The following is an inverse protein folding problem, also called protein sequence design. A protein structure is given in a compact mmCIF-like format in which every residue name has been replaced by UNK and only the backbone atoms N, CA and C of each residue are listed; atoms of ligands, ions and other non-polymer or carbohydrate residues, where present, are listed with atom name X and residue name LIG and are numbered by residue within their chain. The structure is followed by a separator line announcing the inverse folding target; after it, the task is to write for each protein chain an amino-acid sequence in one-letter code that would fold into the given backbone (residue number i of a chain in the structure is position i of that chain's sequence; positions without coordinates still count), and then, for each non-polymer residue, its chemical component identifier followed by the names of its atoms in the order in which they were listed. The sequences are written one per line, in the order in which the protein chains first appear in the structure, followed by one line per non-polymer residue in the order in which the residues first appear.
data_IF_318080490093
#
_entry.id   IF_318080490093
#
_cell.length_a   1.000
_cell.length_b   1.000
_cell.length_c   1.000
_cell.angle_alpha   90.00
_cell.angle_beta   90.00
_cell.angle_gamma   90.00
#
_symmetry.space_group_name_H-M   'P 1'
#
loop_
_entity.id
_entity.type
_entity.pdbx_description
1 polymer ?
#
# COMPACT_ATOMS: atom_id res chain seq x y z
N UNK A 1 14.87 -0.23 16.35
CA UNK A 1 14.66 -0.01 14.69
C UNK A 1 13.38 0.65 14.12
N UNK A 2 13.77 1.96 13.01
CA UNK A 2 12.55 2.37 11.98
C UNK A 2 12.27 1.89 10.88
N UNK A 3 11.56 1.45 10.71
CA UNK A 3 10.84 0.97 9.23
C UNK A 3 10.23 1.71 8.88
N UNK A 4 9.72 2.45 7.26
CA UNK A 4 9.20 2.78 6.67
C UNK A 4 8.67 1.82 5.59
N UNK A 5 6.98 1.86 5.34
CA UNK A 5 6.11 0.65 4.54
C UNK A 5 5.87 2.31 3.32
N UNK A 6 6.28 2.23 2.19
CA UNK A 6 5.64 2.87 1.52
C UNK A 6 4.64 2.11 0.01
N UNK A 7 3.61 2.68 -0.04
CA UNK A 7 3.02 1.97 -1.02
C UNK A 7 1.70 2.57 -1.78
N UNK A 8 1.28 2.57 -2.80
CA UNK A 8 0.08 2.75 -3.22
C UNK A 8 -1.02 2.26 -3.26
N UNK A 9 -2.15 2.96 -2.84
CA UNK A 9 -3.52 2.52 -2.47
C UNK A 9 -3.82 1.21 -3.11
N UNK A 10 -4.12 0.15 -1.78
CA UNK A 10 -4.55 -1.13 -2.32
C UNK A 10 -3.70 -2.12 -3.08
N UNK A 11 -2.07 -2.03 -2.21
CA UNK A 11 -0.92 -2.78 -2.53
C UNK A 11 -0.70 -3.79 -1.62
N UNK A 12 -2.08 -4.01 -0.26
CA UNK A 12 -1.69 -4.97 0.67
C UNK A 12 -0.36 -4.21 1.96
N UNK A 13 0.13 -3.37 1.73
CA UNK A 13 0.60 -2.59 2.53
C UNK A 13 0.07 -2.43 4.25
N UNK A 14 -1.06 -2.41 4.59
CA UNK A 14 -1.71 -2.35 5.93
C UNK A 14 -1.57 -3.95 6.46
N UNK A 15 -1.62 -4.86 5.91
CA UNK A 15 -1.10 -6.52 6.17
C UNK A 15 0.31 -6.22 6.58
N UNK A 16 1.28 -5.72 5.55
CA UNK A 16 2.79 -6.17 5.84
C UNK A 16 3.13 -5.10 7.40
N UNK A 17 2.39 -3.63 7.77
CA UNK A 17 2.27 -2.84 8.20
C UNK A 17 1.98 -3.82 9.95
N UNK A 18 1.11 -4.70 9.93
CA UNK A 18 0.36 -4.90 10.99
C UNK A 18 1.38 -6.45 11.59
N UNK A 19 1.88 -6.72 10.50
CA UNK A 19 2.91 -8.22 10.66
C UNK A 19 4.70 -7.52 11.36
N UNK A 20 4.93 -6.09 10.81
CA UNK A 20 6.09 -5.59 11.22
C UNK A 20 5.69 -4.86 12.40
N UNK A 21 4.77 -4.16 12.43
CA UNK A 21 4.42 -3.66 14.04
C UNK A 21 4.03 -4.91 15.41
N UNK A 22 3.40 -5.88 14.91
CA UNK A 22 3.89 -6.94 15.90
C UNK A 22 4.41 -7.99 16.35
N UNK A 23 5.27 -7.74 15.36
CA UNK A 23 6.99 -8.40 15.26
C UNK A 23 7.71 -7.65 16.24
N UNK A 24 7.89 -6.29 16.07
CA UNK A 24 8.88 -5.31 16.68
C UNK A 24 8.41 -4.87 18.11
N UNK A 25 7.00 -4.65 18.59
CA UNK A 25 6.67 -4.40 19.79
C UNK A 25 5.93 -5.13 20.25
N UNK A 26 5.59 -6.73 20.04
CA UNK A 26 5.04 -7.66 20.50
C UNK A 26 3.54 -7.10 21.49
N UNK A 27 3.14 -6.10 20.47
CA UNK A 27 1.69 -5.58 21.02
C UNK A 27 0.08 -5.82 20.79
N UNK A 28 -0.59 -5.72 21.25
CA UNK A 28 -1.87 -5.49 20.93
C UNK A 28 -2.42 -4.73 19.73
N UNK A 29 -3.05 -5.44 18.81
CA UNK A 29 -3.72 -4.21 17.61
C UNK A 29 -4.22 -3.36 18.36
N UNK A 30 -4.82 -3.13 19.42
CA UNK A 30 -5.78 -1.29 19.92
C UNK A 30 -4.66 -0.27 20.36
N UNK A 31 -3.41 -1.00 20.72
CA UNK A 31 -2.47 -0.17 21.47
C UNK A 31 -1.42 0.54 19.80
N UNK A 32 -1.24 -0.07 18.50
CA UNK A 32 -0.92 0.00 17.56
C UNK A 32 -1.90 1.45 16.71
N UNK A 33 -2.85 1.89 17.11
CA UNK A 33 -3.70 2.92 16.66
C UNK A 33 -3.00 4.05 16.63
N UNK A 34 -2.19 4.36 17.56
CA UNK A 34 -2.19 6.25 18.06
C UNK A 34 -1.66 6.32 16.87
N UNK A 35 -0.72 5.82 15.92
CA UNK A 35 0.46 6.59 14.89
C UNK A 35 -0.55 6.35 13.56
N UNK A 36 -1.24 5.20 13.27
CA UNK A 36 -2.79 5.35 12.15
C UNK A 36 -3.44 5.95 12.31
N UNK A 37 -3.84 6.28 14.02
CA UNK A 37 -5.23 6.98 14.37
C UNK A 37 -4.62 8.60 13.68
N UNK A 38 -3.17 9.14 13.72
CA UNK A 38 -3.13 10.31 13.60
C UNK A 38 -3.45 10.95 12.00
N UNK A 39 -2.70 9.42 11.04
CA UNK A 39 -2.56 9.70 9.51
C UNK A 39 -4.17 9.33 9.58
N UNK A 40 -4.79 8.50 9.54
CA UNK A 40 -6.49 8.23 9.62
C UNK A 40 -7.10 9.28 9.92
N UNK A 41 -6.92 10.54 11.18
CA UNK A 41 -7.87 11.63 11.46
C UNK A 41 -7.72 12.39 10.28
N UNK A 42 -6.42 12.85 9.76
CA UNK A 42 -6.24 13.44 8.80
C UNK A 42 -7.06 13.27 7.72
N UNK A 43 -7.20 11.76 7.19
CA UNK A 43 -8.07 11.40 6.11
C UNK A 43 -9.51 11.42 5.89
N UNK A 44 -10.12 11.03 7.20
CA UNK A 44 -11.55 11.15 7.86
C UNK A 44 -11.91 12.10 8.87
N UNK A 45 -11.11 13.15 9.19
CA UNK A 45 -11.34 14.68 9.61
C UNK A 45 -10.39 15.64 8.89
N UNK A 46 -11.13 16.44 8.14
CA UNK A 46 -9.80 17.65 7.10
C UNK A 46 -9.89 19.01 8.21
N UNK A 47 -10.55 18.74 9.41
CA UNK A 47 -10.64 19.61 10.29
C UNK A 47 -9.11 19.33 11.86
N UNK A 48 -8.40 18.35 11.05
CA UNK A 48 -7.18 17.49 11.97
C UNK A 48 -6.06 18.22 11.32
N UNK A 49 -5.45 19.41 11.01
CA UNK A 49 -4.29 20.02 9.94
C UNK A 49 -3.19 19.48 11.26
N UNK A 50 -2.93 18.54 11.12
CA UNK A 50 -1.55 18.03 11.95
C UNK A 50 -0.44 18.88 10.48
N UNK A 51 0.25 19.81 10.86
CA UNK A 51 1.11 20.48 10.32
C UNK A 51 2.31 19.08 9.69
N UNK A 52 2.98 19.14 8.61
CA UNK A 52 4.14 17.80 8.47
C UNK A 52 5.04 18.16 9.69
N UNK A 53 5.71 19.25 9.89
CA UNK A 53 6.35 19.48 10.95
C UNK A 53 5.76 18.66 12.15
N UNK A 54 4.66 18.64 12.20
CA UNK A 54 4.19 18.35 13.89
C UNK A 54 4.16 16.56 13.80
N UNK A 55 3.64 16.17 12.43
CA UNK A 55 3.79 14.33 12.06
C UNK A 55 5.20 14.01 12.16
N UNK A 56 6.40 14.54 11.96
CA UNK A 56 8.18 14.73 11.76
C UNK A 56 8.26 14.44 13.35
N UNK A 57 7.85 15.53 13.73
CA UNK A 57 8.23 15.79 15.49
C UNK A 57 7.60 14.74 16.42
N UNK A 58 6.59 13.60 15.66
CA UNK A 58 6.07 12.69 16.68
C UNK A 58 6.98 11.13 16.80
N UNK A 59 7.10 11.04 15.33
CA UNK A 59 8.29 10.48 15.11
C UNK A 59 9.79 10.36 15.73
N UNK A 60 10.40 11.38 15.52
CA UNK A 60 11.56 11.96 16.15
C UNK A 60 11.77 11.15 17.79
N UNK A 61 10.38 11.76 18.32
CA UNK A 61 10.26 11.53 19.52
C UNK A 61 10.14 9.61 20.31
N UNK A 62 10.25 9.37 19.19
CA UNK A 62 9.99 7.58 19.54
C UNK A 62 11.68 7.18 18.88
N UNK A 63 11.65 6.33 19.72
CA UNK A 63 13.34 5.73 19.49
C UNK A 63 13.16 4.35 18.35
N UNK A 64 11.92 3.72 18.40
CA UNK A 64 11.59 2.48 17.64
C UNK A 64 10.11 2.67 16.90
N UNK A 65 9.96 2.73 15.65
CA UNK A 65 8.76 3.01 15.06
C UNK A 65 8.34 2.19 13.81
N UNK A 66 7.38 2.27 13.50
CA UNK A 66 6.81 1.36 12.10
C UNK A 66 5.74 2.56 11.33
N UNK A 67 5.81 2.81 10.60
CA UNK A 67 5.25 3.97 9.69
C UNK A 67 5.10 3.15 8.03
N UNK A 68 3.55 3.77 7.66
CA UNK A 68 3.09 3.65 6.31
C UNK A 68 2.74 4.70 5.82
N UNK A 69 3.64 5.06 4.91
CA UNK A 69 2.89 6.20 4.16
C UNK A 69 2.38 5.15 2.78
N UNK A 70 1.00 6.63 2.33
CA UNK A 70 0.52 5.94 1.16
C UNK A 70 1.14 7.15 -0.36
N UNK A 71 1.73 6.59 -1.24
CA UNK A 71 2.62 7.04 -2.33
C UNK A 71 1.17 8.02 -3.17
N UNK A 72 0.90 8.93 -2.49
CA UNK A 72 -0.27 9.61 -3.77
C UNK A 72 0.35 11.64 -4.18
N UNK A 73 -0.22 11.57 -4.75
CA UNK A 73 0.51 13.27 -5.78
C UNK A 73 0.73 14.05 -4.67
N UNK A 74 0.39 14.19 -3.59
CA UNK A 74 0.59 15.63 -2.59
C UNK A 74 1.55 14.76 -1.14
N UNK A 75 2.20 13.74 -1.36
CA UNK A 75 3.56 14.05 -0.67
C UNK A 75 4.06 14.80 -0.46
N UNK A 76 4.67 15.42 0.41
CA UNK A 76 5.76 16.76 0.54
C UNK A 76 7.05 16.15 0.81
N UNK A 77 7.84 16.60 0.07
CA UNK A 77 9.12 16.09 -0.09
C UNK A 77 10.00 16.16 1.47
N UNK A 78 9.17 16.85 2.07
CA UNK A 78 10.05 16.89 3.58
C UNK A 78 10.00 15.58 4.58
N UNK A 79 8.62 14.66 3.70
CA UNK A 79 8.12 13.20 4.68
C UNK A 79 9.33 12.22 3.51
N UNK A 80 9.41 12.40 2.17
CA UNK A 80 10.66 11.57 1.44
C UNK A 80 11.72 11.39 2.33
N UNK A 81 12.29 12.58 2.24
CA UNK A 81 13.50 13.52 2.95
C UNK A 81 14.17 12.58 4.22
N UNK A 82 12.91 13.15 5.17
CA UNK A 82 12.94 12.12 6.53
C UNK A 82 12.88 10.91 6.58
N UNK A 83 12.23 10.51 5.99
CA UNK A 83 12.09 8.58 6.07
C UNK A 83 13.55 8.32 5.73
N UNK A 84 13.85 9.06 4.45
CA UNK A 84 15.18 8.60 3.44
C UNK A 84 16.43 8.96 4.94
N UNK A 85 16.35 9.62 5.51
CA UNK A 85 17.30 10.00 6.20
C UNK A 85 17.44 9.27 8.13
N UNK A 86 16.31 8.53 7.92
CA UNK A 86 15.90 8.32 9.65
C UNK A 86 15.19 7.26 9.35
N UNK A 87 14.97 6.28 8.31
CA UNK A 87 14.66 5.03 8.46
C UNK A 87 15.58 4.19 8.85
N UNK A 88 15.98 2.92 9.45
CA UNK A 88 17.14 1.75 9.38
C UNK A 88 16.42 1.06 8.21
N UNK A 89 15.21 0.72 7.85
CA UNK A 89 14.57 0.12 6.34
C UNK A 89 13.58 0.87 5.59
N UNK A 90 13.61 1.08 4.48
CA UNK A 90 12.56 1.43 3.52
C UNK A 90 12.34 -0.02 2.97
N UNK A 91 10.71 0.26 2.82
CA UNK A 91 10.06 -1.08 1.55
C UNK A 91 8.71 -0.63 0.82
N UNK A 92 9.38 -0.62 -0.37
CA UNK A 92 8.70 -0.56 -1.52
C UNK A 92 7.12 -1.62 -1.79
N UNK A 93 5.82 -1.09 -1.65
CA UNK A 93 5.02 -1.87 -1.44
C UNK A 93 4.42 -1.94 -3.16
N UNK A 94 4.15 -2.95 -3.65
CA UNK A 94 3.89 -2.59 -5.17
C UNK A 94 2.61 -3.99 -5.41
N UNK A 95 2.25 -3.72 -6.25
CA UNK A 95 1.26 -4.59 -6.89
C UNK A 95 1.63 -5.59 -8.39
N UNK A 96 1.80 -6.23 -8.79
CA UNK A 96 2.08 -7.26 -10.35
C UNK A 96 0.84 -6.65 -10.97
N UNK A 97 -0.49 -7.45 -10.84
CA UNK A 97 -1.69 -7.05 -11.12
C UNK A 97 -2.29 -5.63 -10.71
N UNK A 98 -2.07 -4.43 -11.86
CA UNK A 98 -2.51 -3.12 -11.86
C UNK A 98 -4.09 -3.18 -12.35
N UNK A 99 -4.80 -4.23 -12.93
CA UNK A 99 -6.30 -4.04 -13.06
C UNK A 99 -7.23 -4.39 -11.97
N UNK A 100 -6.50 -5.37 -10.54
CA UNK A 100 -7.09 -5.40 -9.74
C UNK A 100 -6.97 -4.37 -8.20
N UNK A 101 -5.64 -4.29 -9.06
CA UNK A 101 -5.41 -2.90 -7.79
C UNK A 101 -6.23 -1.33 -7.59
N UNK A 102 -6.04 -1.17 -9.43
CA UNK A 102 -6.67 -0.17 -10.00
C UNK A 102 -9.02 0.17 -9.78
N UNK A 103 -8.94 -1.32 -10.15
CA UNK A 103 -10.77 -1.67 -9.63
C UNK A 103 -11.11 -1.45 -8.40
N UNK A 104 -9.99 -1.92 -7.41
CA UNK A 104 -10.61 -2.07 -6.20
C UNK A 104 -10.37 0.01 -5.14
N UNK A 105 -9.06 0.37 -6.20
CA UNK A 105 -9.10 1.97 -5.92
C UNK A 105 -10.57 2.77 -6.36
N UNK A 106 -10.83 2.69 -7.54
CA UNK A 106 -12.28 2.79 -8.26
C UNK A 106 -13.08 2.43 -7.53
N UNK A 107 -13.57 0.92 -6.94
CA UNK A 107 -14.53 0.64 -6.01
C UNK A 107 -14.69 1.38 -4.98
N UNK A 108 -13.63 1.76 -3.96
CA UNK A 108 -13.75 2.31 -2.76
C UNK A 108 -13.42 4.23 -2.63
N UNK A 109 -13.36 4.52 -4.28
CA UNK A 109 -13.30 5.60 -4.28
C UNK A 109 -15.26 5.92 -4.47
N UNK A 110 -15.81 5.06 -5.36
CA UNK A 110 -17.65 4.92 -5.29
C UNK A 110 -18.03 5.22 -4.20
N UNK A 111 -18.05 3.71 -3.54
CA UNK A 111 -18.10 3.57 -2.65
C UNK A 111 -17.92 4.31 -1.01
N UNK A 112 -17.21 4.71 -1.14
CA UNK A 112 -16.25 5.49 -0.15
C UNK A 112 -15.62 4.85 1.35
N UNK A 113 -15.28 3.43 0.50
CA UNK A 113 -14.73 2.44 1.87
C UNK A 113 -13.37 1.88 1.71
N UNK A 114 -12.85 3.32 1.62
CA UNK A 114 -11.04 3.07 1.87
C UNK A 114 -10.51 1.88 2.76
N UNK A 115 -11.50 2.13 3.54
CA UNK A 115 -11.22 0.86 5.05
C UNK A 115 -12.31 0.28 5.05
N UNK A 116 -12.33 -1.16 5.16
CA UNK A 116 -13.55 -2.04 5.67
C UNK A 116 -13.32 -1.81 7.44
N UNK A 117 -13.87 -1.12 8.02
CA UNK A 117 -14.01 -1.13 9.21
C UNK A 117 -15.39 -1.38 9.94
N UNK A 118 -16.12 -1.83 8.70
CA UNK A 118 -17.64 -1.83 9.47
C UNK A 118 -17.69 -3.44 8.36
N UNK A 119 -17.20 -5.02 9.09
CA UNK A 119 -17.83 -6.33 8.30
C UNK A 119 -18.98 -6.61 8.20
N UNK A 120 -19.49 -5.61 8.49
CA UNK A 120 -21.34 -6.17 8.35
C UNK A 120 -21.61 -5.41 7.05
N UNK A 121 -20.82 -4.23 6.11
CA UNK A 121 -22.20 -4.18 4.81
C UNK A 121 -21.27 -4.98 4.04
N UNK A 122 -22.33 -5.72 3.51
CA UNK A 122 -22.01 -6.16 1.79
C UNK A 122 -22.02 -5.11 1.08
N UNK A 123 -21.30 -4.25 0.83
CA UNK A 123 -21.56 -3.92 -0.42
C UNK A 123 -22.80 -4.26 -1.52
N UNK A 124 -23.13 -3.93 -1.79
CA UNK A 124 -23.71 -4.04 -3.26
C UNK A 124 -22.89 -4.42 -4.17
N UNK A 125 -23.14 -5.16 -5.56
CA UNK A 125 -22.03 -4.58 -6.61
C UNK A 125 -21.90 -3.41 -7.46
N UNK A 126 -21.00 -3.20 -7.34
CA UNK A 126 -21.26 -1.41 -8.07
C UNK A 126 -20.60 -1.63 -9.48
N UNK A 127 -21.34 -0.54 -10.03
CA UNK A 127 -20.46 -0.64 -11.57
C UNK A 127 -19.34 0.53 -11.53
N UNK A 128 -18.37 0.31 -12.30
CA UNK A 128 -16.99 0.67 -11.74
C UNK A 128 -16.77 1.80 -13.69
N UNK A 129 -17.01 3.00 -14.21
CA UNK A 129 -17.31 3.47 -15.28
C UNK A 129 -15.73 3.42 -15.81
N UNK A 130 -15.59 3.06 -17.31
CA UNK A 130 -13.89 2.86 -18.03
C UNK A 130 -13.38 3.83 -17.73
N UNK A 131 -13.68 5.19 -17.84
CA UNK A 131 -13.33 6.43 -17.72
C UNK A 131 -12.83 7.05 -16.19
N UNK A 132 -13.06 6.55 -15.09
CA UNK A 132 -12.65 6.52 -14.28
C UNK A 132 -11.97 5.68 -13.25
N UNK A 133 -11.82 4.36 -14.21
CA UNK A 133 -10.92 3.25 -14.20
C UNK A 133 -9.35 3.56 -14.63
N UNK A 134 -9.61 4.33 -15.99
CA UNK A 134 -8.78 5.41 -16.74
C UNK A 134 -7.86 6.06 -15.74
N UNK A 135 -8.58 7.28 -15.60
CA UNK A 135 -8.26 8.00 -14.83
C UNK A 135 -7.24 7.49 -13.49
N UNK A 136 -8.02 6.60 -12.49
CA UNK A 136 -6.91 6.25 -11.47
C UNK A 136 -6.07 5.28 -11.75
N UNK A 137 -6.11 4.45 -13.21
CA UNK A 137 -4.57 4.30 -13.62
C UNK A 137 -3.36 5.14 -14.01
N UNK A 138 -3.98 6.08 -14.30
CA UNK A 138 -3.00 7.38 -14.88
C UNK A 138 -2.41 8.11 -13.42
N UNK A 139 -3.76 8.41 -12.62
CA UNK A 139 -2.92 9.00 -11.07
C UNK A 139 -1.72 7.61 -10.92
N UNK A 140 -2.61 6.48 -10.28
CA UNK A 140 -1.58 5.34 -9.33
C UNK A 140 -0.07 5.63 -10.42
N UNK A 141 -0.33 5.49 -11.55
CA UNK A 141 1.19 5.47 -12.59
C UNK A 141 2.40 6.91 -12.44
N UNK A 142 1.43 8.04 -12.16
CA UNK A 142 2.33 9.25 -12.21
C UNK A 142 2.50 9.09 -10.56
N UNK A 143 1.74 9.00 -9.86
CA UNK A 143 2.54 8.62 -8.32
C UNK A 143 3.30 7.44 -7.82
N UNK A 144 3.25 6.92 -8.76
CA UNK A 144 4.70 5.76 -8.89
C UNK A 144 5.78 6.24 -8.84
N UNK A 145 5.29 6.93 -10.08
CA UNK A 145 6.95 7.15 -10.41
C UNK A 145 7.36 8.81 -10.16
N UNK A 146 6.70 9.44 -9.90
CA UNK A 146 6.85 10.90 -9.30
C UNK A 146 7.60 10.83 -7.84
N UNK A 147 7.17 10.04 -7.17
CA UNK A 147 7.26 9.41 -5.75
C UNK A 147 8.83 8.33 -5.64
N UNK A 148 8.50 7.15 -6.67
CA UNK A 148 9.89 6.47 -6.54
C UNK A 148 11.67 6.55 -6.65
N UNK A 149 11.74 8.26 -7.66
CA UNK A 149 12.86 8.58 -7.70
C UNK A 149 13.21 9.07 -6.20
N UNK A 150 12.40 9.10 -5.48
CA UNK A 150 12.66 10.59 -4.22
C UNK A 150 12.80 9.31 -2.72
N UNK A 151 12.29 8.12 -3.08
CA UNK A 151 12.75 6.76 -1.67
C UNK A 151 13.89 6.18 -2.05
N UNK A 152 14.51 6.35 -0.99
CA UNK A 152 15.47 5.25 -0.75
C UNK A 152 15.30 3.89 -0.88
N UNK A 153 14.56 2.92 -1.27
CA UNK A 153 14.23 1.90 -0.77
C UNK A 153 15.26 0.81 -0.66
N UNK A 154 15.16 -0.43 0.32
CA UNK A 154 15.98 -1.21 0.30
C UNK A 154 15.54 -2.02 -0.30
N UNK A 155 14.48 -2.22 -0.56
CA UNK A 155 14.02 -3.51 -0.89
C UNK A 155 12.00 -2.96 -1.82
N UNK A 156 12.02 -4.05 -3.20
CA UNK A 156 10.48 -3.81 -3.31
C UNK A 156 9.68 -5.36 -3.07
N UNK A 157 8.53 -4.90 -2.73
CA UNK A 157 8.28 -6.17 -2.61
C UNK A 157 6.90 -6.07 -3.33
N UNK A 158 6.49 -7.05 -3.85
CA UNK A 158 4.73 -7.39 -4.50
C UNK A 158 4.15 -8.10 -3.66
N UNK A 159 2.95 -7.52 -3.88
CA UNK A 159 1.58 -8.18 -3.06
C UNK A 159 1.19 -9.95 -3.35
N UNK A 160 1.67 -10.16 -4.48
CA UNK A 160 1.88 -11.28 -5.56
C UNK A 160 2.54 -12.57 -4.19
N UNK A 161 3.61 -11.86 -3.93
CA UNK A 161 4.75 -12.79 -3.58
C UNK A 161 4.51 -12.93 -1.81
N UNK A 162 3.28 -12.17 -1.69
CA UNK A 162 3.65 -12.74 0.13
C UNK A 162 2.64 -13.80 -0.12
N UNK A 163 2.84 -14.75 1.01
CA UNK A 163 2.26 -16.07 1.40
C UNK A 163 1.31 -15.66 2.37
N UNK A 164 0.75 -14.75 3.03
CA UNK A 164 0.09 -14.20 4.35
C UNK A 164 0.44 -15.19 5.17
N UNK A 165 1.67 -15.58 5.25
CA UNK A 165 1.97 -16.50 6.29
C UNK A 165 3.05 -15.46 6.95
N UNK A 166 2.93 -14.87 8.18
CA UNK A 166 3.38 -13.56 8.86
C UNK A 166 4.73 -13.99 9.03
N UNK A 167 5.08 -15.24 9.22
CA UNK A 167 6.93 -15.52 9.55
C UNK A 167 7.28 -15.39 8.29
N UNK A 168 7.27 -15.87 7.48
CA UNK A 168 7.02 -16.35 6.20
C UNK A 168 7.62 -14.61 5.69
N UNK A 169 6.83 -14.18 5.48
CA UNK A 169 6.49 -12.74 4.84
C UNK A 169 7.67 -11.73 5.82
N UNK A 170 7.47 -12.00 7.04
CA UNK A 170 8.75 -11.15 7.90
C UNK A 170 10.45 -11.79 7.30
N UNK A 171 10.38 -13.35 7.01
CA UNK A 171 11.40 -13.45 6.76
C UNK A 171 12.11 -13.10 5.12
N UNK A 172 11.06 -12.98 4.52
CA UNK A 172 11.06 -12.20 3.38
C UNK A 172 11.34 -11.00 3.53
N UNK A 173 10.85 -10.25 4.19
CA UNK A 173 11.43 -8.90 4.30
C UNK A 173 12.79 -8.64 4.90
N UNK A 174 13.43 -9.77 5.45
CA UNK A 174 15.09 -10.25 6.08
C UNK A 174 14.89 -9.14 7.65
N UNK A 175 13.82 -8.84 8.29
CA UNK A 175 13.60 -8.67 9.27
C UNK A 175 13.58 -10.25 10.48
N UNK A 176 13.71 -11.01 10.06
CA UNK A 176 14.13 -12.50 10.70
C UNK A 176 15.20 -13.09 10.50
N UNK A 177 16.06 -13.67 10.85
CA UNK A 177 16.87 -14.87 10.29
C UNK A 177 16.14 -15.94 9.95
N UNK A 178 15.39 -16.70 11.27
CA UNK A 178 14.64 -17.83 11.56
C UNK A 178 13.07 -17.70 11.94
N UNK A 179 12.50 -18.95 10.92
CA UNK A 179 11.12 -18.99 11.65
C UNK A 179 11.02 -19.20 13.12
N UNK A 180 11.91 -19.67 13.66
CA UNK A 180 11.51 -20.16 14.98
C UNK A 180 11.79 -18.85 15.67
N UNK A 181 12.87 -18.31 15.57
CA UNK A 181 12.64 -16.90 16.14
C UNK A 181 11.22 -16.50 16.73
N UNK A 182 10.55 -16.32 16.57
CA UNK A 182 8.60 -15.55 16.36
C UNK A 182 7.73 -17.02 17.26
N UNK A 183 7.77 -16.27 18.43
CA UNK A 183 6.33 -16.72 18.90
C UNK A 183 4.84 -16.41 17.99
N UNK A 184 4.05 -17.15 17.87
CA UNK A 184 2.79 -16.81 17.41
C UNK A 184 2.52 -15.50 17.13
N UNK A 185 3.06 -15.24 15.79
CA UNK A 185 2.19 -14.36 15.26
C UNK A 185 0.77 -14.39 14.49
N UNK A 186 -0.21 -13.71 14.99
CA UNK A 186 -1.90 -13.88 14.06
C UNK A 186 -1.87 -12.10 13.80
N UNK A 187 -2.00 -12.02 12.15
CA UNK A 187 -2.48 -10.92 11.77
C UNK A 187 -3.76 -11.47 10.98
N UNK A 188 -4.78 -10.36 11.15
CA UNK A 188 -6.05 -10.77 10.40
C UNK A 188 -5.71 -10.49 8.85
N UNK A 189 -5.92 -11.60 8.12
CA UNK A 189 -6.15 -11.40 6.56
C UNK A 189 -7.58 -11.11 6.26
N UNK A 190 -7.86 -9.92 5.87
CA UNK A 190 -8.74 -9.16 4.94
C UNK A 190 -9.10 -10.02 3.92
N UNK A 191 -9.47 -11.35 3.59
CA UNK A 191 -9.26 -11.44 2.24
C UNK A 191 -10.47 -11.18 1.74
N UNK A 192 -10.68 -10.07 0.66
CA UNK A 192 -11.31 -9.22 -0.17
C UNK A 192 -11.78 -10.61 -1.23
N UNK A 193 -13.35 -10.01 -1.57
CA UNK A 193 -14.01 -11.46 -1.93
C UNK A 193 -13.81 -10.98 -3.74
N UNK A 194 -13.30 -11.86 -4.18
CA UNK A 194 -13.18 -11.51 -5.76
C UNK A 194 -14.02 -10.66 -6.64
N UNK A 195 -13.25 -9.58 -7.28
CA UNK A 195 -13.56 -8.70 -8.29
C UNK A 195 -15.23 -8.84 -8.94
N UNK A 196 -15.27 -9.81 -9.71
CA UNK A 196 -16.37 -10.20 -10.26
C UNK A 196 -17.52 -9.96 -9.70
N UNK A 197 -16.99 -10.58 -8.24
CA UNK A 197 -18.73 -10.05 -6.75
C UNK A 197 -18.93 -9.02 -6.60
N UNK A 198 -17.94 -8.10 -6.43
CA UNK A 198 -18.11 -6.93 -6.22
C UNK A 198 -17.74 -5.75 -7.36
N UNK A 199 -17.79 -5.71 -8.48
CA UNK A 199 -18.22 -5.01 -9.61
C UNK A 199 -18.58 -5.77 -10.75
N UNK A 200 -19.98 -4.82 -11.03
CA UNK A 200 -20.77 -5.46 -11.70
C UNK A 200 -20.42 -5.60 -13.27
N UNK A 201 -19.52 -5.14 -13.80
CA UNK A 201 -19.17 -4.74 -14.86
C UNK A 201 -17.51 -5.29 -15.01
N UNK A 202 -17.15 -6.07 -14.46
CA UNK A 202 -15.78 -6.44 -14.20
C UNK A 202 -14.72 -7.22 -15.53
N UNK A 203 -15.82 -7.73 -16.53
CA UNK A 203 -15.43 -8.16 -17.12
C UNK A 203 -15.60 -6.93 -18.84
N UNK A 204 -15.87 -5.77 -18.48
CA UNK A 204 -15.82 -5.21 -19.19
C UNK A 204 -14.63 -3.83 -19.24
N UNK A 205 -14.41 -3.93 -17.78
CA UNK A 205 -12.79 -3.71 -17.20
C UNK A 205 -11.93 -4.48 -17.74
N UNK A 206 -12.10 -5.75 -17.26
CA UNK A 206 -10.78 -6.82 -18.20
C UNK A 206 -10.88 -6.16 -19.77
N UNK A 207 -11.94 -6.66 -20.94
CA UNK A 207 -11.93 -5.91 -21.91
C UNK A 207 -10.92 -4.98 -22.27
N UNK A 208 -11.68 -4.12 -21.74
CA UNK A 208 -10.69 -1.99 -21.50
C UNK A 208 -9.82 -2.10 -21.43
N UNK A 209 -9.20 -3.05 -20.28
CA UNK A 209 -7.66 -3.20 -19.89
C UNK A 209 -7.06 -3.98 -20.91
N UNK A 210 -7.22 -4.70 -21.83
CA UNK A 210 -6.85 -5.35 -22.35
C UNK A 210 -6.67 -4.58 -23.83
N UNK A 211 -7.44 -3.70 -24.18
CA UNK A 211 -7.04 -2.85 -25.26
C UNK A 211 -6.05 -1.79 -25.18
N UNK A 212 -6.01 -1.02 -23.95
CA UNK A 212 -4.60 -0.33 -23.59
C UNK A 212 -3.39 -0.67 -23.87
N UNK A 213 -3.38 0.24 -24.64
CA UNK A 213 -1.75 0.75 -24.84
C UNK A 213 -0.90 0.83 -23.78
N UNK A 214 -0.11 -0.20 -22.81
CA UNK A 214 1.27 -0.13 -21.93
C UNK A 214 2.19 0.10 -22.28
N UNK A 215 2.48 0.16 -23.68
CA UNK A 215 4.01 0.82 -24.09
C UNK A 215 4.71 1.87 -23.45
N UNK A 216 3.54 3.29 -23.36
CA UNK A 216 4.10 4.46 -23.11
C UNK A 216 4.06 4.36 -21.22
N UNK A 217 3.38 3.34 -20.74
CA UNK A 217 3.55 3.27 -19.01
C UNK A 217 5.00 2.42 -18.84
N UNK A 218 5.95 3.21 -19.02
CA UNK A 218 7.37 2.87 -18.82
C UNK A 218 8.28 4.23 -18.01
N UNK A 219 8.86 3.70 -17.30
CA UNK A 219 9.74 4.72 -16.42
C UNK A 219 11.32 4.16 -16.46
N UNK A 220 12.35 4.78 -15.59
CA UNK A 220 13.90 4.25 -15.56
C UNK A 220 13.50 3.08 -14.62
N UNK A 221 12.57 2.70 -13.81
CA UNK A 221 12.45 2.00 -12.72
C UNK A 221 11.61 0.65 -13.21
N UNK A 222 10.21 1.04 -13.89
CA UNK A 222 9.12 -0.08 -13.91
C UNK A 222 8.96 -0.35 -15.72
N UNK A 223 8.37 -0.69 -16.44
CA UNK A 223 7.26 -1.56 -17.29
C UNK A 223 6.28 -2.24 -17.01
N UNK A 224 5.72 -2.65 -17.78
CA UNK A 224 4.31 -3.50 -18.34
C UNK A 224 4.98 -4.75 -18.96
N UNK A 225 5.14 -6.14 -18.77
CA UNK A 225 5.07 -7.04 -19.68
C UNK A 225 3.76 -7.24 -20.44
N UNK A 226 4.06 -8.52 -21.71
CA UNK A 226 3.35 -9.09 -22.32
C UNK A 226 1.89 -9.02 -21.51
N UNK A 227 1.92 -9.92 -20.13
CA UNK A 227 1.26 -9.79 -19.36
C UNK A 227 -0.05 -9.08 -18.74
N UNK A 228 0.92 -7.31 -18.91
CA UNK A 228 0.12 -6.61 -18.15
C UNK A 228 0.75 -6.37 -17.13
N UNK A 229 1.34 -7.33 -16.70
CA UNK A 229 2.26 -6.88 -14.76
C UNK A 229 2.85 -6.17 -15.15
N UNK A 230 3.06 -5.16 -13.85
CA UNK A 230 4.30 -4.65 -13.44
C UNK A 230 5.26 -5.19 -13.21
N UNK A 231 6.62 -4.77 -13.72
CA UNK A 231 7.62 -5.88 -13.72
C UNK A 231 8.77 -4.08 -12.95
N UNK A 232 10.45 -4.46 -12.43
CA UNK A 232 11.08 -4.13 -12.14
C UNK A 232 12.38 -4.35 -13.45
N UNK A 233 12.66 -2.89 -14.07
CA UNK A 233 13.68 -3.02 -15.08
C UNK A 233 14.99 -3.16 -14.00
N UNK A 234 15.69 -4.42 -14.37
CA UNK A 234 16.91 -4.67 -14.08
C UNK A 234 17.97 -3.98 -14.55
N UNK A 235 18.84 -3.41 -13.50
CA UNK A 235 20.17 -2.19 -14.39
C UNK A 235 20.89 -3.24 -14.89
#
# INVERSE_FOLDING_TARGET
MKITLFGLPRTGSTYLYNCVVRFLFKRSFAQQNNFWNLKLNEYLNPDYNHSVEQYLHILDTNRDWVNKELIVNNISDKIFNYHNDNSDKIFLILRKNWLEQVSSGCLASITNQWLKLNKNKNSDPTHVPTDLFYDKFNHFWDSLNKSVQKINYTNIIFYEDLEFWPRKDLQHLNLIEKIEDIHRISVPINKQDPKSKTILNFEELINYFNTMDLTRYTSQHFYFDSNKHLKIKND
#
